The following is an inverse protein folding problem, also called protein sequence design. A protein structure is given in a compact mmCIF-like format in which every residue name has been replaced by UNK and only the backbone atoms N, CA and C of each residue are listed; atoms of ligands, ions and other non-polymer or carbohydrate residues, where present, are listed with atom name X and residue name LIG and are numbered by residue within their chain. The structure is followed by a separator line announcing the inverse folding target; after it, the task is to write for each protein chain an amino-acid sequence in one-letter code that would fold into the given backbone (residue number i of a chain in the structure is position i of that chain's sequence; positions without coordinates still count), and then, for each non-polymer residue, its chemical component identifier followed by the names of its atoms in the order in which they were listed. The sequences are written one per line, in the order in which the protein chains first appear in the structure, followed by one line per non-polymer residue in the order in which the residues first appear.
data_IF_596926763516
#
_entry.id   IF_596926763516
#
_cell.length_a   1.000
_cell.length_b   1.000
_cell.length_c   1.000
_cell.angle_alpha   90.00
_cell.angle_beta   90.00
_cell.angle_gamma   90.00
#
_symmetry.space_group_name_H-M   'P 1'
#
loop_
_entity.id
_entity.type
_entity.pdbx_description
1 polymer ?
#
# COMPACT_ATOMS: atom_id res chain seq x y z
N UNK A 1 -9.27 18.46 -24.65
CA UNK A 1 -8.22 17.59 -23.58
C UNK A 1 -9.61 17.91 -22.72
N UNK A 2 -9.20 17.09 -21.55
CA UNK A 2 -10.37 17.22 -20.51
C UNK A 2 -9.59 18.05 -19.44
N UNK A 3 -10.03 19.60 -19.09
CA UNK A 3 -9.22 20.20 -18.08
C UNK A 3 -9.43 19.67 -16.59
N UNK A 4 -10.36 18.92 -16.43
CA UNK A 4 -10.55 18.14 -15.12
C UNK A 4 -9.79 17.07 -15.09
N UNK A 5 -8.91 16.43 -15.97
CA UNK A 5 -7.84 15.21 -15.88
C UNK A 5 -6.71 15.48 -16.61
N UNK A 6 -6.60 16.90 -16.77
CA UNK A 6 -4.96 17.44 -17.24
C UNK A 6 -4.23 18.56 -16.20
N UNK A 7 -3.27 17.91 -16.26
CA UNK A 7 -2.87 18.72 -15.09
C UNK A 7 -1.30 18.77 -15.10
N UNK A 8 -0.05 19.82 -14.84
CA UNK A 8 1.17 20.56 -14.83
C UNK A 8 1.34 20.75 -13.20
N UNK A 9 2.33 20.44 -13.16
CA UNK A 9 3.37 20.93 -11.62
C UNK A 9 4.72 21.22 -11.87
N UNK A 10 5.75 21.83 -11.70
CA UNK A 10 6.99 22.41 -11.18
C UNK A 10 7.30 21.40 -10.09
N UNK A 11 8.00 21.18 -9.75
CA UNK A 11 8.64 20.49 -8.18
C UNK A 11 9.94 20.96 -8.35
N UNK A 12 10.41 21.77 -7.38
CA UNK A 12 11.61 22.58 -7.03
C UNK A 12 12.19 21.92 -5.53
N UNK A 13 13.21 21.73 -5.51
CA UNK A 13 13.85 22.22 -4.41
C UNK A 13 13.75 23.54 -3.31
N UNK A 14 13.49 22.83 -2.41
CA UNK A 14 13.52 24.16 -1.23
C UNK A 14 14.03 25.23 -1.29
N UNK A 15 15.16 25.18 -2.28
CA UNK A 15 15.82 26.34 -2.32
C UNK A 15 15.91 27.46 -2.98
N UNK A 16 14.98 26.40 -4.35
CA UNK A 16 14.80 27.67 -5.72
C UNK A 16 13.57 28.10 -5.68
N UNK A 17 13.60 29.60 -6.07
CA UNK A 17 12.85 30.11 -6.59
C UNK A 17 11.68 29.57 -7.62
N UNK A 18 10.22 28.66 -7.22
CA UNK A 18 9.24 28.09 -7.59
C UNK A 18 9.36 28.72 -9.18
N UNK A 19 9.47 28.15 -10.59
CA UNK A 19 9.60 28.14 -11.60
C UNK A 19 8.00 28.56 -12.08
N UNK A 20 8.00 29.37 -12.83
CA UNK A 20 6.88 29.40 -13.63
C UNK A 20 6.39 28.70 -14.84
N UNK A 21 5.53 27.99 -14.72
CA UNK A 21 5.43 26.75 -15.61
C UNK A 21 4.65 27.71 -17.25
N UNK A 22 5.27 26.92 -17.95
CA UNK A 22 4.84 27.71 -19.09
C UNK A 22 4.05 27.48 -19.62
N UNK A 23 3.28 28.62 -20.21
CA UNK A 23 1.77 29.06 -20.74
C UNK A 23 1.08 27.86 -21.63
N UNK A 24 1.76 27.27 -21.86
CA UNK A 24 1.19 26.11 -22.70
C UNK A 24 0.96 25.26 -22.35
N UNK A 25 1.06 24.53 -20.85
CA UNK A 25 1.31 23.65 -19.85
C UNK A 25 -0.28 23.73 -19.97
N UNK A 26 -0.88 22.37 -19.23
CA UNK A 26 -2.05 22.11 -18.60
C UNK A 26 -2.09 22.90 -17.18
N UNK A 27 -3.28 23.64 -17.17
CA UNK A 27 -3.47 24.11 -15.77
C UNK A 27 -3.83 23.71 -14.46
N UNK A 28 -4.47 22.26 -15.36
CA UNK A 28 -4.92 21.70 -13.35
C UNK A 28 -4.14 20.84 -13.05
N UNK A 29 -4.56 19.89 -11.59
CA UNK A 29 -4.07 19.33 -10.95
C UNK A 29 -3.58 18.25 -11.41
N UNK A 30 -2.81 17.49 -10.95
CA UNK A 30 -2.50 16.16 -11.18
C UNK A 30 -3.15 15.43 -10.17
N UNK A 31 -3.63 14.52 -10.65
CA UNK A 31 -4.40 13.10 -9.83
C UNK A 31 -4.47 12.01 -10.47
N UNK A 32 -4.55 11.23 -9.46
CA UNK A 32 -4.84 9.19 -9.77
C UNK A 32 -5.56 9.17 -8.45
N UNK A 33 -7.01 8.43 -8.72
CA UNK A 33 -7.63 8.09 -8.02
C UNK A 33 -8.14 9.37 -7.01
N UNK A 34 -8.05 8.88 -5.84
CA UNK A 34 -7.96 9.79 -4.67
C UNK A 34 -6.90 10.53 -4.22
N UNK A 35 -5.88 10.56 -5.24
CA UNK A 35 -4.41 10.63 -5.07
C UNK A 35 -4.58 12.30 -5.60
N UNK A 36 -3.49 13.64 -4.75
CA UNK A 36 -3.82 14.64 -5.58
C UNK A 36 -1.88 14.98 -5.44
N UNK A 37 -1.15 15.61 -6.74
CA UNK A 37 0.21 15.96 -6.20
C UNK A 37 0.25 17.24 -5.61
N UNK A 38 1.04 17.25 -4.72
CA UNK A 38 1.26 18.65 -4.28
C UNK A 38 2.56 19.20 -4.22
N UNK A 39 2.50 20.27 -5.42
CA UNK A 39 3.77 20.82 -5.97
C UNK A 39 4.81 21.24 -5.06
N UNK A 40 4.47 21.70 -3.71
CA UNK A 40 5.00 22.26 -2.79
C UNK A 40 6.04 21.52 -2.18
N UNK A 41 5.83 19.99 -1.77
CA UNK A 41 6.09 19.00 -0.84
C UNK A 41 6.60 17.83 -2.31
N UNK A 42 6.14 17.57 -3.29
CA UNK A 42 6.18 17.32 -4.50
C UNK A 42 6.03 15.74 -4.14
N UNK A 43 5.24 15.74 -2.91
CA UNK A 43 4.45 14.23 -2.87
C UNK A 43 2.78 14.11 -2.77
N UNK A 44 2.75 12.83 -3.61
CA UNK A 44 0.84 13.14 -3.62
C UNK A 44 0.48 12.77 -1.98
N UNK A 45 -0.83 13.63 -2.14
CA UNK A 45 -1.27 13.74 -0.89
C UNK A 45 -3.05 13.08 -1.33
N UNK A 46 -3.69 12.60 -0.56
CA UNK A 46 -5.22 12.18 -0.03
C UNK A 46 -5.61 13.42 -0.74
N UNK A 47 -6.84 13.50 -1.71
CA UNK A 47 -7.55 14.69 -2.04
C UNK A 47 -9.09 14.46 -0.97
N UNK A 48 -8.72 15.04 0.50
CA UNK A 48 -9.90 15.22 1.67
C UNK A 48 -11.31 15.47 1.14
N UNK A 49 -11.23 16.68 -0.03
CA UNK A 49 -12.51 16.94 -0.35
C UNK A 49 -13.12 16.02 -1.62
N UNK A 50 -12.31 15.17 -2.18
CA UNK A 50 -13.05 13.75 -3.07
C UNK A 50 -13.22 12.78 -2.09
N UNK A 51 -13.16 12.69 -0.79
CA UNK A 51 -13.28 11.31 -0.09
C UNK A 51 -14.28 12.29 0.58
N UNK A 52 -14.35 13.35 0.94
CA UNK A 52 -15.61 14.24 1.91
C UNK A 52 -16.86 13.33 0.80
N UNK A 53 -16.76 14.25 -0.46
CA UNK A 53 -18.36 13.34 -1.39
C UNK A 53 -18.49 11.94 -0.97
N UNK A 54 -17.50 10.97 -1.16
CA UNK A 54 -17.61 9.27 -1.71
C UNK A 54 -17.93 8.74 0.26
N UNK A 55 -17.47 9.44 1.36
CA UNK A 55 -18.18 9.60 2.38
C UNK A 55 -20.01 9.74 2.90
N UNK A 56 -19.61 10.85 1.86
CA UNK A 56 -21.90 10.77 2.06
C UNK A 56 -22.82 9.75 0.51
N UNK A 57 -21.54 9.23 0.08
CA UNK A 57 -22.23 8.25 -0.84
C UNK A 57 -22.10 7.13 -0.25
N UNK A 58 -21.41 6.66 0.76
CA UNK A 58 -21.13 5.72 1.39
C UNK A 58 -22.16 5.43 2.52
N UNK A 59 -22.29 6.77 3.01
CA UNK A 59 -23.64 6.79 4.11
C UNK A 59 -25.13 6.61 3.02
N UNK A 60 -25.13 6.66 1.94
CA UNK A 60 -26.20 6.54 1.36
C UNK A 60 -26.66 4.98 1.32
N UNK A 61 -25.47 4.56 0.72
CA UNK A 61 -25.60 3.30 0.31
C UNK A 61 -25.87 2.06 1.51
N UNK A 62 -25.43 2.52 2.74
CA UNK A 62 -25.28 1.92 4.08
C UNK A 62 -26.81 2.14 5.03
N UNK A 63 -27.20 3.54 4.57
CA UNK A 63 -28.95 3.53 4.31
C UNK A 63 -30.06 2.46 3.84
N UNK A 64 -29.41 2.49 2.49
CA UNK A 64 -30.46 1.62 1.97
C UNK A 64 -30.33 -0.01 2.11
N UNK A 65 -29.40 -0.15 2.44
CA UNK A 65 -29.19 -1.50 2.74
C UNK A 65 -30.01 -2.30 3.95
N UNK A 66 -30.94 -3.28 3.04
CA UNK A 66 -32.42 -3.96 3.80
C UNK A 66 -31.87 -4.95 4.59
N UNK A 67 -30.48 -5.82 4.50
CA UNK A 67 -30.39 -6.89 5.64
C UNK A 67 -29.27 -6.40 5.81
N UNK A 68 -28.51 -7.15 6.99
CA UNK A 68 -27.20 -7.01 7.81
C UNK A 68 -26.37 -7.40 7.27
N UNK A 69 -26.40 -8.52 6.20
CA UNK A 69 -25.71 -8.77 5.13
C UNK A 69 -25.33 -8.24 4.06
N UNK A 70 -26.53 -7.47 3.79
CA UNK A 70 -25.95 -6.66 2.80
C UNK A 70 -25.06 -5.28 2.99
N UNK A 71 -25.18 -4.83 4.19
CA UNK A 71 -25.04 -3.46 5.00
C UNK A 71 -23.51 -4.50 5.40
N UNK A 72 -22.50 -5.27 5.57
CA UNK A 72 -21.41 -6.02 5.76
C UNK A 72 -21.07 -5.90 4.49
N UNK A 73 -21.48 -6.21 3.17
CA UNK A 73 -20.77 -6.54 2.11
C UNK A 73 -21.01 -4.83 1.74
N UNK A 74 -21.58 -4.17 1.28
CA UNK A 74 -21.25 -2.78 1.18
C UNK A 74 -20.20 -2.13 1.81
N UNK A 75 -20.35 -2.39 2.82
CA UNK A 75 -19.13 -1.36 3.65
C UNK A 75 -17.52 -2.49 3.06
N UNK A 76 -17.47 -3.83 3.05
CA UNK A 76 -16.64 -4.35 2.88
C UNK A 76 -15.86 -4.11 1.27
N UNK A 77 -16.99 -3.79 0.47
CA UNK A 77 -16.75 -3.41 -1.08
C UNK A 77 -16.22 -2.20 -0.69
N UNK A 78 -17.13 -1.06 -0.51
CA UNK A 78 -16.86 0.51 -0.61
C UNK A 78 -16.23 1.02 0.84
N UNK A 79 -16.32 0.79 1.74
CA UNK A 79 -15.85 1.38 2.94
C UNK A 79 -14.11 0.55 3.24
N UNK A 80 -14.24 -0.43 2.89
CA UNK A 80 -12.65 -1.24 3.03
C UNK A 80 -12.16 -0.92 2.19
N UNK A 81 -12.10 -1.71 0.71
CA UNK A 81 -11.60 -2.16 -0.22
C UNK A 81 -11.49 -0.62 -1.36
N UNK A 82 -12.83 -0.40 -1.24
CA UNK A 82 -12.54 1.06 -2.57
C UNK A 82 -11.91 2.25 -2.75
N UNK A 83 -11.83 2.58 -0.99
CA UNK A 83 -11.18 3.89 -0.29
C UNK A 83 -9.50 3.58 -0.91
N UNK A 84 -9.50 2.45 0.13
CA UNK A 84 -8.25 1.77 -0.05
C UNK A 84 -6.97 1.84 -1.58
N UNK A 85 -8.45 1.19 -2.05
CA UNK A 85 -7.88 0.95 -3.82
C UNK A 85 -7.90 2.40 -3.96
N UNK A 86 -8.48 3.33 -4.40
CA UNK A 86 -7.91 4.90 -4.87
C UNK A 86 -7.04 5.63 -4.07
N UNK A 87 -6.65 5.14 -2.71
CA UNK A 87 -5.24 6.36 -1.90
C UNK A 87 -4.22 6.06 -2.60
N UNK A 88 -4.10 4.52 -3.64
CA UNK A 88 -3.02 4.11 -4.12
C UNK A 88 -2.53 3.29 -3.53
N UNK A 89 -1.73 2.39 -4.21
CA UNK A 89 -0.56 1.03 -3.89
C UNK A 89 0.58 1.42 -2.89
N UNK A 90 0.59 1.68 -1.70
CA UNK A 90 1.68 1.32 -1.07
C UNK A 90 2.81 0.62 -1.61
N UNK A 91 4.04 1.65 -1.37
CA UNK A 91 5.19 1.43 -2.00
C UNK A 91 6.41 2.30 -2.08
N UNK A 92 7.51 1.57 -1.64
CA UNK A 92 9.08 2.17 -1.08
C UNK A 92 9.01 3.72 -1.40
N UNK A 93 8.35 4.05 -3.32
CA UNK A 93 8.18 5.84 -3.09
C UNK A 93 7.57 6.41 -2.68
N UNK A 94 6.32 6.20 -1.82
CA UNK A 94 5.68 6.98 -1.31
C UNK A 94 5.98 7.02 0.03
N UNK A 95 6.54 6.29 0.65
CA UNK A 95 7.41 5.63 1.96
C UNK A 95 6.13 5.65 3.50
N UNK A 96 6.45 5.76 4.39
CA UNK A 96 5.53 5.68 5.82
C UNK A 96 4.70 6.70 5.81
N UNK A 97 5.08 7.69 5.66
CA UNK A 97 4.02 9.22 5.65
C UNK A 97 2.85 8.69 5.05
N UNK A 98 2.73 8.00 3.83
CA UNK A 98 1.74 8.17 2.96
C UNK A 98 0.73 7.11 3.08
N UNK A 99 1.51 5.89 4.38
CA UNK A 99 0.87 4.84 4.83
C UNK A 99 -0.16 5.52 6.03
N UNK A 100 0.58 6.55 6.82
CA UNK A 100 0.04 7.19 7.91
C UNK A 100 -1.18 7.69 7.30
N UNK A 101 -0.69 8.63 6.52
CA UNK A 101 -1.87 9.49 5.77
C UNK A 101 -3.34 8.48 5.73
N UNK A 102 -2.87 7.22 4.93
CA UNK A 102 -3.87 6.13 4.85
C UNK A 102 -4.79 6.00 5.80
N UNK A 103 -3.91 5.45 6.90
CA UNK A 103 -4.52 5.29 8.23
C UNK A 103 -5.32 6.75 9.03
N UNK A 104 -4.77 7.29 8.84
CA UNK A 104 -5.57 8.85 9.40
C UNK A 104 -6.81 9.13 8.68
N UNK A 105 -6.60 8.89 7.41
CA UNK A 105 -8.37 8.96 6.36
C UNK A 105 -9.06 8.22 6.49
N UNK A 106 -8.75 6.83 6.63
CA UNK A 106 -9.34 5.35 6.79
C UNK A 106 -9.86 6.13 8.59
N UNK A 107 -9.65 6.24 8.74
CA UNK A 107 -10.11 6.59 11.12
C UNK A 107 -11.49 7.81 10.27
N UNK A 108 -10.76 8.45 9.80
CA UNK A 108 -11.93 10.05 9.06
C UNK A 108 -13.35 9.37 9.08
N UNK A 109 -12.60 8.83 7.88
CA UNK A 109 -14.09 8.27 7.06
C UNK A 109 -14.74 7.10 8.26
N UNK A 110 -14.40 6.56 9.23
CA UNK A 110 -15.54 5.82 10.20
C UNK A 110 -16.03 7.10 10.71
N UNK A 111 -15.33 7.44 11.46
CA UNK A 111 -15.33 8.98 12.51
C UNK A 111 -16.59 9.59 11.49
N UNK A 112 -16.39 9.79 10.18
CA UNK A 112 -17.67 10.66 9.92
C UNK A 112 -19.11 9.58 9.23
N UNK A 113 -18.87 8.66 9.10
CA UNK A 113 -19.58 7.57 8.47
C UNK A 113 -20.57 7.29 9.53
N UNK A 114 -20.06 6.84 10.74
CA UNK A 114 -20.70 5.92 11.89
C UNK A 114 -20.54 7.68 13.15
N UNK A 115 -20.72 8.76 12.75
CA UNK A 115 -21.14 9.52 13.58
C UNK A 115 -22.10 9.12 15.04
N UNK A 116 -23.29 8.90 14.68
CA UNK A 116 -24.29 8.21 15.52
C UNK A 116 -24.07 7.47 16.78
N UNK A 117 -22.79 6.36 16.04
CA UNK A 117 -22.60 5.25 16.82
C UNK A 117 -21.15 5.36 17.26
N UNK A 118 -20.58 6.56 17.84
CA UNK A 118 -19.34 6.88 18.21
C UNK A 118 -18.20 6.55 17.08
N UNK A 119 -18.20 6.89 15.83
CA UNK A 119 -17.65 6.61 14.90
C UNK A 119 -16.74 5.28 14.85
N UNK A 120 -17.63 4.19 15.22
CA UNK A 120 -16.97 2.65 15.35
C UNK A 120 -17.95 2.16 13.93
N UNK A 121 -17.52 1.93 12.87
CA UNK A 121 -18.35 0.50 12.50
C UNK A 121 -18.75 -0.82 13.22
N UNK A 122 -17.87 -1.35 14.26
CA UNK A 122 -18.48 -2.34 14.91
C UNK A 122 -19.41 -1.97 15.82
N UNK A 123 -19.31 -0.49 16.43
CA UNK A 123 -20.22 -0.18 17.38
C UNK A 123 -22.19 -0.39 16.33
N UNK A 124 -21.46 0.15 15.15
CA UNK A 124 -22.81 0.45 13.99
C UNK A 124 -23.57 -0.90 13.97
N UNK A 125 -22.37 -2.15 13.05
CA UNK A 125 -23.06 -3.24 13.12
C UNK A 125 -23.76 -3.56 13.93
N UNK A 126 -23.37 -3.66 15.62
CA UNK A 126 -23.97 -4.12 17.00
C UNK A 126 -25.15 -3.51 17.07
N UNK A 127 -25.23 -2.26 16.55
CA UNK A 127 -26.47 -1.41 17.08
C UNK A 127 -28.00 -2.10 15.85
N UNK A 128 -27.27 -2.14 14.57
CA UNK A 128 -28.01 -3.01 13.44
C UNK A 128 -29.13 -4.43 13.49
N UNK A 129 -27.41 -4.85 14.97
CA UNK A 129 -27.98 -6.41 14.87
C UNK A 129 -29.17 -6.42 16.07
N UNK A 130 -28.57 -5.58 16.86
CA UNK A 130 -29.52 -5.16 18.30
C UNK A 130 -30.83 -4.90 17.96
N UNK A 131 -30.80 -4.27 16.84
CA UNK A 131 -32.57 -3.26 16.73
C UNK A 131 -33.21 -4.74 16.41
N UNK A 132 -32.75 -5.05 15.34
CA UNK A 132 -33.19 -5.65 14.24
C UNK A 132 -33.69 -7.25 14.67
N UNK A 133 -32.52 -7.86 15.57
CA UNK A 133 -32.69 -9.39 16.10
C UNK A 133 -32.61 -9.69 18.03
N UNK A 134 -32.90 -8.63 18.19
CA UNK A 134 -32.55 -8.31 19.98
C UNK A 134 -31.62 -8.74 20.40
N UNK A 135 -30.56 -8.90 19.70
CA UNK A 135 -29.14 -9.76 20.77
C UNK A 135 -28.25 -9.17 20.83
N UNK A 136 -27.67 -8.50 22.30
CA UNK A 136 -27.10 -8.42 23.02
C UNK A 136 -26.09 -8.50 23.01
N UNK A 137 -24.92 -7.97 23.52
CA UNK A 137 -23.74 -8.34 24.08
C UNK A 137 -22.59 -9.28 22.88
N UNK A 138 -22.89 -8.81 21.54
CA UNK A 138 -22.09 -9.34 20.69
C UNK A 138 -20.63 -9.15 20.78
N UNK A 139 -19.78 -10.13 20.83
CA UNK A 139 -17.68 -9.83 20.68
C UNK A 139 -17.49 -9.54 19.57
N UNK A 140 -16.31 -8.22 19.75
CA UNK A 140 -16.27 -7.69 18.23
C UNK A 140 -15.13 -8.66 17.30
N UNK A 141 -14.66 -9.57 17.90
CA UNK A 141 -14.42 -11.06 17.44
C UNK A 141 -14.95 -11.39 16.42
N UNK A 142 -16.59 -11.70 16.93
CA UNK A 142 -17.14 -12.47 15.44
C UNK A 142 -17.44 -11.38 14.25
N UNK A 143 -17.55 -10.28 14.74
CA UNK A 143 -17.54 -9.50 13.93
C UNK A 143 -16.83 -9.46 12.86
N UNK A 144 -15.23 -9.67 12.87
CA UNK A 144 -14.02 -9.82 12.05
C UNK A 144 -14.17 -10.94 11.58
N UNK A 145 -14.45 -12.51 12.61
CA UNK A 145 -13.69 -13.58 12.68
C UNK A 145 -14.34 -14.19 10.90
N UNK A 146 -13.31 -14.72 9.81
CA UNK A 146 -14.25 -15.47 8.83
C UNK A 146 -15.05 -16.21 9.28
N UNK A 147 -15.98 -16.06 7.84
CA UNK A 147 -17.30 -16.55 7.61
C UNK A 147 -17.33 -18.59 7.75
N UNK A 148 -15.76 -18.85 7.11
CA UNK A 148 -15.25 -20.39 7.20
C UNK A 148 -15.29 -20.96 8.63
N UNK A 149 -15.14 -19.56 9.69
CA UNK A 149 -15.12 -19.90 11.38
C UNK A 149 -16.62 -19.57 11.64
N UNK A 150 -17.39 -19.38 11.50
CA UNK A 150 -18.88 -18.96 11.77
C UNK A 150 -18.75 -17.57 12.35
N UNK A 151 -18.10 -16.43 11.71
CA UNK A 151 -17.85 -14.97 12.01
C UNK A 151 -19.30 -14.33 11.00
N UNK A 152 -18.65 -12.61 11.37
CA UNK A 152 -19.54 -12.22 9.71
C UNK A 152 -18.73 -11.79 8.61
N UNK A 153 -17.07 -12.01 8.85
CA UNK A 153 -16.55 -11.32 8.29
C UNK A 153 -16.86 -9.62 7.52
N UNK A 154 -16.84 -9.12 8.59
CA UNK A 154 -16.57 -7.77 8.57
C UNK A 154 -15.28 -7.22 8.43
N UNK A 155 -14.55 -6.59 7.25
CA UNK A 155 -13.41 -6.18 6.76
C UNK A 155 -12.28 -4.93 7.54
N UNK A 156 -11.70 -4.86 7.84
CA UNK A 156 -10.88 -3.60 8.34
C UNK A 156 -10.10 -2.98 7.70
N UNK A 157 -10.30 -1.74 6.91
CA UNK A 157 -9.55 -1.14 6.01
C UNK A 157 -7.80 -0.92 6.80
N UNK A 158 -7.68 -1.38 8.17
CA UNK A 158 -6.62 -0.71 8.87
C UNK A 158 -5.83 -1.88 8.48
N UNK A 159 -6.13 -2.91 9.16
CA UNK A 159 -5.49 -4.63 9.02
C UNK A 159 -4.33 -4.60 8.41
N UNK A 160 -4.82 -4.39 6.78
CA UNK A 160 -3.78 -4.57 5.59
C UNK A 160 -2.60 -3.56 5.73
N UNK A 161 -2.89 -2.16 6.74
CA UNK A 161 -2.07 -1.25 6.06
C UNK A 161 -0.64 -1.41 7.95
N UNK A 162 -1.80 -2.06 8.65
CA UNK A 162 -0.42 -2.23 9.63
C UNK A 162 0.60 -3.15 9.45
N UNK A 163 -0.15 -4.39 8.48
CA UNK A 163 0.87 -5.77 8.49
C UNK A 163 1.99 -4.97 7.21
N UNK A 164 1.55 -3.87 6.99
CA UNK A 164 3.14 -3.50 6.08
C UNK A 164 3.99 -2.50 6.35
N UNK A 165 3.45 -1.30 7.41
CA UNK A 165 3.32 -0.20 7.96
C UNK A 165 5.24 -0.36 8.77
N UNK A 166 5.18 -1.37 8.57
CA UNK A 166 7.06 -1.32 10.04
C UNK A 166 7.87 -1.55 8.67
N UNK A 167 7.33 -2.66 7.54
CA UNK A 167 8.43 -2.79 6.26
C UNK A 167 8.42 -2.23 5.31
N UNK A 168 7.51 -0.82 4.69
CA UNK A 168 7.56 0.52 3.99
C UNK A 168 8.83 1.30 4.29
N UNK A 169 9.27 1.74 3.27
CA UNK A 169 10.58 2.66 3.65
C UNK A 169 9.80 3.72 4.35
N UNK A 170 10.76 3.86 5.44
CA UNK A 170 10.33 5.56 6.09
C UNK A 170 10.55 6.53 5.41
N UNK A 171 11.45 7.03 4.85
CA UNK A 171 11.80 7.98 3.71
C UNK A 171 12.33 7.59 2.83
N UNK A 172 11.66 7.54 1.65
CA UNK A 172 12.39 7.20 -0.10
C UNK A 172 13.57 8.29 -0.42
N UNK A 173 13.53 9.36 0.04
CA UNK A 173 14.67 9.97 -0.12
C UNK A 173 16.09 9.44 0.24
N UNK A 174 16.38 8.38 1.33
CA UNK A 174 17.06 7.89 1.68
C UNK A 174 17.83 6.99 0.54
N UNK A 175 16.89 6.35 -0.38
CA UNK A 175 17.16 5.38 -1.81
C UNK A 175 17.75 6.27 -2.55
N UNK A 176 17.57 7.69 -3.03
CA UNK A 176 18.68 8.44 -3.61
C UNK A 176 19.44 8.52 -3.47
N UNK A 177 19.94 9.07 -1.67
CA UNK A 177 21.31 9.37 -0.82
C UNK A 177 21.96 8.42 -1.41
N UNK A 178 21.92 7.38 -0.84
CA UNK A 178 22.45 5.95 -0.87
C UNK A 178 22.97 5.80 -2.62
N UNK A 179 21.94 5.87 -4.01
CA UNK A 179 22.43 6.20 -5.07
C UNK A 179 23.24 6.94 -5.58
N UNK A 180 23.31 8.10 -5.13
CA UNK A 180 24.78 8.97 -5.30
C UNK A 180 25.81 8.62 -4.65
N UNK A 181 25.92 8.31 -3.50
CA UNK A 181 26.78 7.60 -2.98
C UNK A 181 27.53 6.07 -3.68
N UNK A 182 26.65 5.64 -4.34
CA UNK A 182 27.35 4.29 -4.92
C UNK A 182 27.72 4.54 -6.64
N UNK A 183 27.06 5.74 -7.00
CA UNK A 183 27.50 6.42 -7.96
C UNK A 183 29.22 7.13 -7.57
N UNK A 184 28.91 7.97 -7.18
CA UNK A 184 30.32 8.40 -6.62
C UNK A 184 31.89 7.34 -6.43
N UNK A 185 31.21 6.24 -5.62
CA UNK A 185 32.15 4.93 -5.36
C UNK A 185 32.35 4.21 -6.73
N UNK A 186 31.26 4.04 -7.75
CA UNK A 186 31.51 3.58 -8.73
C UNK A 186 32.31 4.22 -9.62
N UNK A 187 31.77 5.61 -9.83
CA UNK A 187 33.13 6.04 -10.96
C UNK A 187 34.90 6.34 -10.14
N UNK A 188 34.78 6.30 -8.96
CA UNK A 188 36.36 6.52 -8.22
C UNK A 188 37.19 5.42 -8.58
N UNK A 189 35.83 4.34 -8.18
CA UNK A 189 36.40 2.46 -8.89
C UNK A 189 37.05 2.28 -10.50
N UNK A 190 36.37 2.65 -10.90
CA UNK A 190 36.48 2.78 -12.26
C UNK A 190 37.39 3.79 -12.91
N UNK A 191 37.53 4.91 -12.47
CA UNK A 191 38.71 6.26 -12.88
C UNK A 191 40.01 5.55 -11.98
N UNK A 192 40.05 4.73 -10.88
CA UNK A 192 41.48 4.43 -10.56
C UNK A 192 41.41 2.46 -11.26
N UNK A 193 40.86 2.18 -11.77
CA UNK A 193 40.57 0.82 -12.94
C UNK A 193 41.54 1.39 -13.75
N UNK A 194 41.32 2.66 -14.96
CA UNK A 194 41.77 3.02 -16.09
C UNK A 194 43.26 3.30 -15.74
N UNK A 195 43.22 4.21 -15.07
CA UNK A 195 44.43 5.42 -14.56
C UNK A 195 45.92 3.77 -13.64
N UNK A 196 45.47 2.59 -13.43
CA UNK A 196 46.56 2.18 -13.12
C UNK A 196 46.70 0.96 -14.20
N UNK A 197 46.08 0.92 -15.14
CA UNK A 197 46.04 0.24 -16.28
C UNK A 197 45.53 -1.15 -15.89
N UNK A 198 45.13 -1.36 -15.29
CA UNK A 198 44.23 -2.77 -14.15
C UNK A 198 43.18 -3.08 -15.09
N UNK A 199 43.81 -4.05 -16.34
CA UNK A 199 42.72 -4.44 -17.00
C UNK A 199 41.47 -5.65 -15.95
N UNK A 200 40.51 -4.54 -15.61
CA UNK A 200 39.05 -5.12 -14.31
C UNK A 200 38.75 -6.47 -15.22
N UNK A 201 39.68 -7.75 -14.90
CA UNK A 201 38.39 -8.95 -15.24
C UNK A 201 36.95 -8.78 -15.42
N UNK A 202 36.59 -9.53 -15.88
CA UNK A 202 35.36 -10.18 -15.82
C UNK A 202 34.49 -9.97 -14.55
N UNK A 203 35.24 -10.35 -13.20
CA UNK A 203 34.94 -10.74 -11.82
C UNK A 203 34.97 -9.16 -10.70
N UNK A 204 35.48 -8.03 -11.43
CA UNK A 204 35.34 -7.15 -10.92
C UNK A 204 33.34 -5.76 -11.02
N UNK A 205 33.22 -6.47 -12.07
CA UNK A 205 31.62 -5.40 -12.25
C UNK A 205 30.91 -5.03 -11.37
N UNK A 206 30.52 -4.16 -10.76
CA UNK A 206 29.74 -3.76 -9.78
C UNK A 206 28.49 -5.25 -10.37
N UNK A 207 27.65 -5.42 -8.96
CA UNK A 207 26.83 -6.90 -9.35
C UNK A 207 25.84 -5.86 -10.31
N UNK A 208 25.16 -6.53 -11.70
CA UNK A 208 24.19 -6.36 -12.40
C UNK A 208 24.73 -5.62 -13.74
N UNK A 209 26.37 -4.65 -13.47
CA UNK A 209 27.42 -4.70 -14.60
C UNK A 209 28.07 -5.87 -15.72
N UNK A 210 26.88 -6.56 -15.99
CA UNK A 210 27.69 -6.72 -17.44
C UNK A 210 28.37 -5.42 -17.78
N UNK A 211 29.52 -5.61 -17.95
CA UNK A 211 30.03 -4.52 -19.33
C UNK A 211 30.05 -5.70 -20.87
N UNK A 212 29.18 -5.90 -21.51
CA UNK A 212 28.87 -5.99 -22.74
C UNK A 212 29.59 -4.94 -23.13
N UNK A 213 31.10 -5.39 -23.60
CA UNK A 213 32.27 -4.98 -24.71
C UNK A 213 31.29 -3.35 -25.49
N UNK A 214 31.72 -2.58 -24.23
CA UNK A 214 31.88 -1.46 -23.91
C UNK A 214 33.22 -0.70 -23.38
N UNK A 215 34.19 -1.87 -22.92
CA UNK A 215 35.16 -1.62 -23.51
C UNK A 215 36.15 -1.90 -25.04
N UNK A 216 35.90 -0.71 -25.81
CA UNK A 216 36.73 -1.08 -27.13
C UNK A 216 37.77 -2.25 -26.87
N UNK A 217 37.56 -3.36 -27.54
CA UNK A 217 38.62 -4.14 -28.18
C UNK A 217 39.66 -3.55 -29.06
N UNK A 218 40.01 -1.96 -27.99
CA UNK A 218 40.63 -1.36 -29.34
C UNK A 218 42.53 -1.29 -28.58
N UNK A 219 43.06 -1.87 -29.57
CA UNK A 219 44.24 -1.30 -30.25
C UNK A 219 44.64 -0.24 -29.19
N UNK A 220 46.20 -0.24 -29.17
CA UNK A 220 47.20 0.12 -28.05
C UNK A 220 47.29 1.76 -27.88
N UNK A 221 46.07 2.53 -28.64
CA UNK A 221 46.01 3.57 -28.45
C UNK A 221 45.48 4.41 -27.05
N UNK A 222 44.48 3.90 -26.66
CA UNK A 222 43.34 4.36 -25.63
C UNK A 222 44.26 4.76 -24.03
N UNK A 223 45.30 4.30 -24.03
CA UNK A 223 46.05 4.24 -22.75
C UNK A 223 46.50 5.26 -22.01
N UNK A 224 46.77 6.63 -23.07
CA UNK A 224 46.97 8.16 -22.85
C UNK A 224 46.04 8.94 -23.12
N UNK A 225 44.46 8.56 -22.86
CA UNK A 225 43.40 9.39 -22.96
C UNK A 225 42.95 9.34 -21.07
N UNK A 226 42.98 10.80 -20.96
CA UNK A 226 42.66 10.79 -19.29
C UNK A 226 40.86 10.35 -19.17
N UNK A 227 40.57 9.78 -18.18
CA UNK A 227 38.70 8.95 -17.88
C UNK A 227 38.29 10.27 -18.04
N UNK A 228 37.39 9.62 -18.38
CA UNK A 228 36.12 10.82 -18.55
C UNK A 228 35.63 11.52 -17.05
N UNK A 229 35.08 12.68 -17.27
CA UNK A 229 34.61 13.62 -15.72
C UNK A 229 33.38 12.73 -15.54
N UNK A 230 33.12 13.25 -14.32
CA UNK A 230 32.26 12.20 -13.39
C UNK A 230 30.60 13.04 -14.23
N UNK A 231 30.47 14.13 -14.69
CA UNK A 231 29.36 14.69 -15.73
C UNK A 231 29.82 13.94 -16.66
N UNK A 232 30.49 13.68 -17.60
CA UNK A 232 30.27 12.84 -18.49
C UNK A 232 29.63 11.05 -18.22
N UNK A 233 30.21 10.31 -16.70
CA UNK A 233 30.12 9.40 -16.84
C UNK A 233 28.35 9.44 -15.99
N UNK A 234 27.86 10.29 -15.88
CA UNK A 234 26.77 10.76 -15.16
C UNK A 234 25.38 11.33 -16.21
N UNK A 235 26.23 11.55 -16.99
CA UNK A 235 25.35 12.28 -18.01
C UNK A 235 24.05 11.28 -18.83
N UNK A 236 23.86 9.93 -19.27
CA UNK A 236 23.00 8.92 -19.70
C UNK A 236 22.66 7.57 -18.43
N UNK A 237 22.36 8.28 -17.49
CA UNK A 237 22.18 7.09 -16.04
C UNK A 237 20.75 7.02 -16.49
N UNK A 238 19.93 7.01 -17.33
CA UNK A 238 19.07 6.44 -17.39
C UNK A 238 19.40 4.78 -18.41
N UNK A 239 20.13 4.86 -19.17
CA UNK A 239 20.50 3.86 -19.57
C UNK A 239 21.83 2.97 -19.40
N UNK A 240 22.71 3.69 -19.18
CA UNK A 240 24.14 3.22 -18.43
C UNK A 240 24.09 3.00 -16.80
N UNK A 241 23.17 3.35 -15.96
CA UNK A 241 23.42 3.04 -14.67
C UNK A 241 22.35 2.30 -14.34
N UNK A 242 23.24 0.87 -13.92
CA UNK A 242 22.62 -0.41 -12.84
C UNK A 242 22.61 0.08 -11.68
N UNK A 243 22.98 1.11 -11.13
CA UNK A 243 22.47 1.56 -9.63
C UNK A 243 20.91 2.03 -9.72
N UNK A 244 21.10 3.03 -10.36
CA UNK A 244 19.86 3.63 -10.82
C UNK A 244 19.02 2.77 -11.29
N UNK A 245 19.22 1.77 -11.94
CA UNK A 245 17.89 1.08 -11.93
C UNK A 245 17.67 -0.10 -11.22
N UNK A 246 18.61 -0.29 -10.01
CA UNK A 246 18.48 -1.35 -9.03
C UNK A 246 17.44 -0.51 -8.04
N UNK A 247 17.97 0.75 -7.40
CA UNK A 247 17.40 2.00 -7.07
C UNK A 247 15.69 2.40 -7.57
N UNK A 248 15.76 2.10 -9.15
CA UNK A 248 13.68 2.34 -9.65
C UNK A 248 13.15 1.51 -8.60
N UNK A 249 13.64 0.13 -8.91
CA UNK A 249 13.17 -1.33 -8.70
C UNK A 249 12.83 -0.82 -6.97
N UNK A 250 13.38 -0.92 -6.34
CA UNK A 250 14.11 -1.07 -5.03
C UNK A 250 12.50 0.56 -4.09
N UNK A 251 12.29 1.42 -5.32
CA UNK A 251 11.20 2.39 -4.43
C UNK A 251 9.89 1.97 -5.60
N UNK A 252 10.02 1.02 -6.31
CA UNK A 252 8.82 0.78 -6.74
C UNK A 252 8.11 -0.50 -6.29
N UNK A 253 9.05 -0.86 -5.15
CA UNK A 253 8.78 -2.69 -4.58
C UNK A 253 7.40 -1.86 -3.30
N UNK A 254 6.24 -3.05 -3.63
CA UNK A 254 5.29 -2.93 -2.59
C UNK A 254 5.78 -3.83 -1.76
N UNK A 255 5.25 -3.57 -0.45
CA UNK A 255 5.92 -4.24 1.20
C UNK A 255 4.94 -5.45 0.77
N UNK A 256 5.49 -6.75 1.10
CA UNK A 256 5.11 -7.59 1.09
C UNK A 256 4.42 -7.75 2.40
N UNK A 257 2.79 -8.60 2.91
CA UNK A 257 1.86 -8.76 3.90
C UNK A 257 3.37 -9.93 4.64
N UNK A 258 2.93 -9.17 6.31
CA UNK A 258 3.60 -9.56 6.91
C UNK A 258 2.75 -10.68 7.88
N UNK A 259 3.32 -11.89 7.62
CA UNK A 259 2.50 -13.40 8.45
C UNK A 259 3.17 -13.13 9.68
N UNK A 260 2.14 -12.67 10.39
CA UNK A 260 2.41 -12.57 11.87
C UNK A 260 3.29 -13.63 12.72
N UNK A 261 3.64 -13.44 14.13
CA UNK A 261 3.78 -15.02 14.52
C UNK A 261 2.79 -15.26 15.68
N UNK A 262 2.34 -16.11 15.60
CA UNK A 262 0.87 -16.55 15.56
C UNK A 262 1.50 -17.04 17.40
N UNK A 263 0.34 -16.76 18.77
CA UNK A 263 0.66 -17.34 19.79
C UNK A 263 0.47 -18.99 20.07
N UNK A 264 1.40 -18.87 20.92
CA UNK A 264 1.06 -21.34 20.90
C UNK A 264 -0.35 -21.10 20.72
N UNK A 265 -1.01 -20.81 21.78
CA UNK A 265 -2.68 -21.18 21.92
C UNK A 265 -3.42 -21.08 20.16
N UNK A 266 -3.01 -20.21 19.54
CA UNK A 266 -3.71 -19.73 18.48
C UNK A 266 -3.40 -20.88 16.94
N UNK A 267 -1.86 -20.86 17.28
CA UNK A 267 -0.82 -21.70 16.26
C UNK A 267 -1.55 -23.17 16.45
N UNK A 268 -1.43 -23.85 18.09
CA UNK A 268 -2.20 -25.08 17.54
C UNK A 268 -3.48 -25.26 17.04
N UNK A 269 -4.33 -24.46 17.18
CA UNK A 269 -5.50 -24.74 16.82
C UNK A 269 -5.38 -24.43 15.01
N UNK A 270 -4.58 -23.46 14.15
CA UNK A 270 -4.28 -23.15 12.97
C UNK A 270 -3.66 -23.97 12.46
N UNK A 271 -2.70 -24.91 13.14
CA UNK A 271 -2.50 -26.56 12.32
C UNK A 271 -2.73 -27.14 12.20
N UNK A 272 -4.40 -26.97 12.09
CA UNK A 272 -4.62 -27.93 11.69
C UNK A 272 -5.57 -28.52 10.51
N UNK A 273 -4.73 -27.74 9.43
CA UNK A 273 -4.91 -27.83 8.09
C UNK A 273 -5.12 -26.55 6.73
N UNK A 274 -6.07 -25.92 7.34
CA UNK A 274 -6.34 -24.51 6.96
C UNK A 274 -5.91 -23.60 6.81
N UNK A 275 -5.10 -23.30 4.83
CA UNK A 275 -4.49 -22.72 4.28
C UNK A 275 -5.07 -21.19 4.54
N UNK A 276 -4.97 -20.44 5.53
CA UNK A 276 -5.38 -19.05 6.01
C UNK A 276 -4.60 -18.05 5.04
N UNK A 277 -4.95 -16.53 4.74
CA UNK A 277 -4.39 -15.53 4.48
C UNK A 277 -3.99 -14.82 5.59
N UNK A 278 -3.29 -14.42 5.34
CA UNK A 278 -2.23 -13.45 6.83
C UNK A 278 -3.15 -12.00 7.07
N UNK A 279 -3.80 -11.77 5.92
CA UNK A 279 -4.61 -11.05 7.20
C UNK A 279 -6.00 -11.98 7.83
N UNK A 280 -6.56 -13.16 7.71
CA UNK A 280 -7.24 -14.00 8.46
C UNK A 280 -6.42 -14.38 9.67
N UNK A 281 -5.22 -14.63 9.39
CA UNK A 281 -4.08 -15.20 10.80
C UNK A 281 -4.19 -13.51 11.51
N UNK A 282 -4.07 -12.34 11.18
CA UNK A 282 -3.96 -11.20 12.16
C UNK A 282 -5.63 -10.62 12.51
N UNK A 283 -6.43 -11.43 11.52
CA UNK A 283 -7.75 -11.06 12.86
C UNK A 283 -8.06 -12.11 13.83
N UNK A 284 -7.52 -13.34 13.23
CA UNK A 284 -7.71 -14.64 14.83
C UNK A 284 -6.92 -14.27 15.84
N UNK A 285 -5.20 -13.61 15.61
CA UNK A 285 -4.67 -13.51 16.12
C UNK A 285 -4.90 -12.45 17.74
N UNK A 286 -5.70 -11.24 16.59
CA UNK A 286 -6.09 -10.09 17.41
C UNK A 286 -7.35 -10.53 18.68
N UNK A 287 -7.95 -11.01 17.74
CA UNK A 287 -9.62 -11.31 18.36
C UNK A 287 -9.82 -12.75 19.10
N UNK A 288 -9.05 -13.93 18.64
CA UNK A 288 -9.03 -14.75 18.89
C UNK A 288 -8.97 -15.35 20.50
N UNK A 289 -8.29 -14.56 21.55
CA UNK A 289 -8.64 -14.89 22.75
C UNK A 289 -9.82 -14.99 22.73
N UNK A 290 -10.43 -13.79 22.83
CA UNK A 290 -11.71 -12.90 23.31
C UNK A 290 -12.70 -14.23 22.32
N UNK A 291 -12.78 -14.83 21.22
CA UNK A 291 -13.14 -15.59 20.77
C UNK A 291 -13.26 -17.06 21.59
N UNK A 292 -12.22 -17.51 22.11
CA UNK A 292 -11.69 -18.65 22.88
C UNK A 292 -12.28 -18.89 23.86
N UNK A 293 -12.25 -17.46 24.66
CA UNK A 293 -12.90 -17.48 25.98
C UNK A 293 -14.21 -17.26 25.70
N UNK A 294 -14.72 -16.51 24.89
CA UNK A 294 -16.37 -16.87 25.20
C UNK A 294 -17.02 -18.16 24.72
N UNK A 295 -16.43 -18.72 23.39
CA UNK A 295 -17.26 -19.57 22.97
C UNK A 295 -16.88 -21.19 23.29
N UNK A 296 -15.56 -21.23 23.36
CA UNK A 296 -14.45 -22.34 24.11
C UNK A 296 -13.16 -23.12 22.96
N UNK A 297 -13.60 -21.90 21.70
CA UNK A 297 -12.98 -22.41 20.45
C UNK A 297 -13.08 -21.24 19.15
N UNK A 298 -12.37 -21.69 18.61
CA UNK A 298 -12.11 -20.43 17.08
C UNK A 298 -13.63 -20.69 16.62
N UNK A 299 -13.63 -22.24 16.01
CA UNK A 299 -15.07 -22.11 15.34
C UNK A 299 -16.34 -22.26 16.00
N UNK A 300 -16.81 -20.74 15.62
CA UNK A 300 -17.97 -20.07 16.62
C UNK A 300 -18.96 -21.89 16.49
N UNK A 301 -19.51 -21.77 15.43
CA UNK A 301 -19.98 -23.35 14.98
C UNK A 301 -19.67 -24.50 14.59
N UNK A 302 -20.32 -25.62 14.61
CA UNK A 302 -19.58 -26.81 14.05
C UNK A 302 -19.72 -26.51 12.52
N UNK A 303 -18.83 -26.84 11.84
CA UNK A 303 -18.97 -26.70 10.08
C UNK A 303 -19.56 -27.41 9.39
N UNK A 304 -20.49 -28.43 10.33
CA UNK A 304 -21.40 -29.40 9.18
C UNK A 304 -22.94 -28.22 9.45
N UNK A 305 -23.11 -27.56 10.41
CA UNK A 305 -23.76 -26.54 10.68
C UNK A 305 -24.32 -25.38 10.22
N UNK A 306 -23.25 -25.01 9.19
CA UNK A 306 -22.97 -23.62 8.56
C UNK A 306 -23.57 -23.76 7.61
N UNK A 307 -25.13 -22.82 7.49
CA UNK A 307 -25.24 -22.93 5.55
C UNK A 307 -24.16 -21.87 4.50
N UNK A 308 -23.14 -22.54 4.77
CA UNK A 308 -21.85 -22.20 4.09
C UNK A 308 -21.90 -22.07 2.50
N UNK A 309 -22.87 -23.24 1.86
CA UNK A 309 -23.38 -22.57 0.88
C UNK A 309 -24.16 -21.35 0.29
N UNK A 310 -25.23 -21.12 1.54
CA UNK A 310 -26.01 -19.78 1.16
C UNK A 310 -25.07 -18.80 1.47
N UNK A 311 -24.73 -18.86 2.42
CA UNK A 311 -23.59 -17.56 2.92
C UNK A 311 -22.85 -17.51 1.61
N UNK A 312 -22.01 -17.94 1.05
CA UNK A 312 -21.46 -17.64 0.13
C UNK A 312 -22.30 -17.42 -1.43
N UNK A 313 -23.30 -18.10 -1.65
CA UNK A 313 -24.20 -17.73 -2.50
C UNK A 313 -25.12 -15.79 -2.63
N UNK A 314 -24.86 -15.72 -1.09
CA UNK A 314 -25.55 -14.08 -0.53
C UNK A 314 -24.40 -13.28 -0.94
N UNK A 315 -22.79 -13.99 -0.88
CA UNK A 315 -21.35 -12.68 -0.88
C UNK A 315 -21.20 -12.36 -2.47
N UNK A 316 -21.41 -13.66 -3.00
CA UNK A 316 -21.36 -14.05 -4.44
C UNK A 316 -22.67 -13.19 -5.15
N UNK A 317 -23.70 -12.93 -4.41
CA UNK A 317 -24.68 -11.71 -5.23
C UNK A 317 -24.28 -10.51 -5.13
N UNK A 318 -24.17 -9.98 -6.53
CA UNK A 318 -23.42 -8.71 -7.00
C UNK A 318 -24.36 -7.62 -6.43
N UNK A 319 -23.70 -6.85 -5.50
CA UNK A 319 -24.08 -5.41 -4.35
C UNK A 319 -24.99 -4.80 -5.53
N UNK A 320 -25.85 -4.04 -5.25
CA UNK A 320 -27.02 -3.38 -5.86
C UNK A 320 -26.57 -1.60 -5.42
N UNK A 321 -25.25 -1.26 -6.33
CA UNK A 321 -25.78 0.27 -6.19
C UNK A 321 -26.89 1.22 -5.81
N UNK A 322 -27.32 1.73 -5.38
CA UNK A 322 -28.19 2.72 -5.59
C UNK A 322 -27.84 4.10 -6.37
N UNK A 323 -28.36 4.56 -7.08
CA UNK A 323 -28.27 5.49 -7.71
C UNK A 323 -28.38 7.66 -7.06
#
# INVERSE_FOLDING_TARGET
MNEEKTGSAIITSKTETSGRLHSSLPKGDIRWGFLKLDAGSGRFLIDQVMVDKHIEELKRQLDACKSTFDWIQAWNIYGARFFTNNFGKPANCFGKAHVDMMLETCSRIQAKVFESSGGSVTAALKQIISERFGVKDIPEGYLYFPASMGGLDLKSPFVPLYMIRDKITENPESHMDKFFEDEDAAYRRAKSAHESGDRLGSRFAPPGLSLPSLLPTSSTSDKDEPFMSFEEFSRNREQTSSILGITYWELLEEPYDTWITLTSDVSSILNTGKNSSPYEEWIIQLYGPEMLARFGSLNVVEPGLLPTGMVGMFRESRFKWQG
#
